data_IF_142994114419
#
_entry.id   IF_142994114419
#
_cell.length_a   1.000
_cell.length_b   1.000
_cell.length_c   1.000
_cell.angle_alpha   90.00
_cell.angle_beta   90.00
_cell.angle_gamma   90.00
#
_symmetry.space_group_name_H-M   'P 1'
#
loop_
_entity.id
_entity.type
_entity.pdbx_description
1 polymer ?
#
# COMPACT_ATOMS: atom_id res chain seq x y z
N UNK A 1 -4.17 29.39 21.58
CA UNK A 1 -3.14 28.72 21.75
C UNK A 1 -3.91 26.93 21.86
N UNK A 2 -3.69 26.80 20.72
CA UNK A 2 -4.12 25.20 19.61
C UNK A 2 -3.40 24.00 20.12
N UNK A 3 -3.29 23.14 21.67
CA UNK A 3 -2.77 22.22 21.52
C UNK A 3 -2.15 21.52 20.37
N UNK A 4 -1.81 21.32 19.62
CA UNK A 4 -1.22 20.13 18.69
C UNK A 4 -0.78 18.79 19.23
N UNK A 5 -2.23 17.86 18.60
CA UNK A 5 -1.92 16.56 19.49
C UNK A 5 -0.72 15.92 18.85
N UNK A 6 -0.33 15.82 19.69
CA UNK A 6 1.54 14.99 19.33
C UNK A 6 0.87 13.55 18.95
N UNK A 7 2.01 12.13 17.99
CA UNK A 7 2.05 11.06 17.71
C UNK A 7 1.95 10.71 19.33
N UNK A 8 1.56 9.68 20.00
CA UNK A 8 1.81 8.64 20.98
C UNK A 8 3.09 7.73 20.71
N UNK A 9 3.31 7.11 19.10
CA UNK A 9 4.26 6.58 18.90
C UNK A 9 4.95 7.40 17.85
N UNK A 10 6.88 6.79 17.91
CA UNK A 10 7.52 6.81 16.54
C UNK A 10 7.95 5.68 15.90
N UNK A 11 8.02 5.46 14.74
CA UNK A 11 8.94 4.50 14.01
C UNK A 11 10.10 4.17 14.90
N UNK A 12 10.59 3.01 15.11
CA UNK A 12 11.53 2.50 15.02
C UNK A 12 12.55 2.26 13.72
N UNK A 13 14.19 1.96 13.65
CA UNK A 13 14.35 1.57 12.44
C UNK A 13 13.52 0.43 12.39
N UNK A 14 13.42 -0.88 12.59
CA UNK A 14 12.49 -1.81 12.07
C UNK A 14 11.56 -1.70 11.12
N UNK A 15 10.61 -0.62 12.07
CA UNK A 15 9.83 0.08 11.17
C UNK A 15 10.22 0.81 10.31
N UNK A 16 11.02 1.68 10.19
CA UNK A 16 11.30 2.59 8.75
C UNK A 16 11.60 2.07 7.87
N UNK A 17 12.44 0.49 7.74
CA UNK A 17 13.14 -0.31 6.87
C UNK A 17 11.65 -0.95 6.43
N UNK A 18 11.26 -1.62 7.22
CA UNK A 18 9.88 -2.31 6.93
C UNK A 18 8.90 -1.58 6.15
N UNK A 19 8.77 -0.08 6.34
CA UNK A 19 8.04 0.98 5.71
C UNK A 19 8.55 1.09 3.92
N UNK A 20 9.68 1.05 4.11
CA UNK A 20 10.44 1.75 3.15
C UNK A 20 10.92 0.49 2.35
N UNK A 21 11.44 -0.67 2.52
CA UNK A 21 11.12 -1.95 2.00
C UNK A 21 10.02 -2.14 1.05
N UNK A 22 8.26 -1.84 1.62
CA UNK A 22 7.34 -2.32 1.07
C UNK A 22 7.59 -1.45 -0.21
N UNK A 23 7.65 -0.13 -0.08
CA UNK A 23 7.89 0.73 -1.14
C UNK A 23 8.83 0.62 -2.20
N UNK A 24 9.56 -0.17 -1.67
CA UNK A 24 10.75 -0.74 -2.69
C UNK A 24 10.19 -1.84 -3.49
N UNK A 25 9.85 -2.58 -2.96
CA UNK A 25 8.88 -3.52 -3.93
C UNK A 25 7.86 -3.24 -4.50
N UNK A 26 7.20 -2.06 -4.22
CA UNK A 26 6.25 -1.68 -5.34
C UNK A 26 6.75 -0.89 -6.12
N UNK A 27 8.31 -0.42 -6.41
CA UNK A 27 8.70 0.48 -7.55
C UNK A 27 9.62 -0.63 -8.01
N UNK A 28 9.80 -1.67 -7.98
CA UNK A 28 10.14 -2.93 -8.80
C UNK A 28 9.50 -3.66 -9.09
N UNK A 29 8.49 -3.67 -8.60
CA UNK A 29 7.30 -4.54 -10.01
C UNK A 29 6.48 -3.30 -10.26
N UNK A 30 6.89 -2.14 -10.44
CA UNK A 30 5.63 -1.51 -11.64
C UNK A 30 7.19 -0.83 -12.07
N UNK A 31 8.19 -1.40 -12.20
CA UNK A 31 9.30 -0.83 -12.91
C UNK A 31 9.02 -0.59 -14.48
N UNK A 32 9.00 -1.86 -15.05
CA UNK A 32 8.75 -1.84 -16.48
C UNK A 32 7.39 -0.88 -16.87
N UNK A 33 6.20 -0.67 -16.09
CA UNK A 33 5.13 0.39 -16.18
C UNK A 33 5.52 1.70 -16.27
N UNK A 34 6.33 2.26 -15.16
CA UNK A 34 6.78 3.74 -15.11
C UNK A 34 8.09 3.59 -16.01
N UNK A 35 8.99 3.26 -16.37
CA UNK A 35 9.99 2.86 -17.58
C UNK A 35 10.25 2.07 -18.56
N UNK A 36 9.21 1.82 -19.31
CA UNK A 36 9.45 0.53 -20.26
C UNK A 36 10.84 0.18 -21.11
N UNK A 37 11.29 0.97 -20.90
CA UNK A 37 12.89 0.66 -21.31
C UNK A 37 14.11 -0.53 -20.54
N UNK A 38 13.49 -0.01 -19.28
CA UNK A 38 13.93 -1.07 -17.96
C UNK A 38 13.32 -2.54 -17.29
N UNK A 39 12.32 -2.73 -18.38
CA UNK A 39 11.33 -3.64 -17.90
C UNK A 39 11.94 -4.92 -17.52
N UNK A 40 13.16 -4.99 -18.53
CA UNK A 40 14.09 -6.54 -18.76
C UNK A 40 14.77 -6.35 -17.16
N UNK A 41 14.93 -5.65 -16.59
CA UNK A 41 15.68 -5.71 -15.17
C UNK A 41 14.90 -6.80 -14.12
N UNK A 42 13.90 -6.64 -14.56
CA UNK A 42 12.48 -7.65 -13.85
C UNK A 42 11.83 -8.60 -14.20
N UNK A 43 12.17 -8.67 -15.94
CA UNK A 43 11.93 -10.38 -16.12
C UNK A 43 11.94 -11.42 -15.68
N UNK A 44 13.18 -11.60 -15.18
CA UNK A 44 13.43 -12.84 -14.22
C UNK A 44 12.49 -13.56 -12.90
N UNK A 45 11.24 -12.08 -12.21
CA UNK A 45 10.32 -12.83 -11.94
C UNK A 45 9.33 -12.70 -12.88
N UNK A 46 8.66 -14.31 -11.94
CA UNK A 46 7.84 -15.09 -12.91
C UNK A 46 6.32 -14.14 -12.90
N UNK A 47 5.65 -13.94 -14.09
CA UNK A 47 4.45 -13.16 -14.24
C UNK A 47 4.59 -11.63 -14.03
N UNK A 48 5.67 -10.44 -13.61
CA UNK A 48 5.85 -9.37 -13.38
C UNK A 48 5.30 -8.83 -14.81
N UNK A 49 5.65 -9.26 -16.15
CA UNK A 49 5.62 -8.53 -17.30
C UNK A 49 3.56 -8.62 -17.36
N UNK A 50 3.20 -10.07 -17.16
CA UNK A 50 1.61 -9.70 -16.98
C UNK A 50 0.91 -8.73 -16.29
N UNK A 51 1.67 -9.02 -15.24
CA UNK A 51 1.09 -7.86 -13.71
C UNK A 51 1.25 -6.30 -14.13
N UNK A 52 2.15 -6.12 -14.91
CA UNK A 52 2.86 -4.65 -15.26
C UNK A 52 2.22 -3.54 -15.81
N UNK A 53 0.61 -4.07 -16.28
CA UNK A 53 -0.20 -3.20 -16.84
C UNK A 53 -1.50 -2.58 -15.87
N UNK A 54 -1.39 -3.58 -14.49
CA UNK A 54 -2.20 -3.41 -13.37
C UNK A 54 -1.05 -3.15 -12.34
N UNK A 55 -0.09 -2.40 -12.50
CA UNK A 55 1.18 -2.52 -11.43
C UNK A 55 -0.01 -1.06 -10.70
N UNK A 56 -0.39 0.29 -10.99
CA UNK A 56 -0.75 1.33 -10.62
C UNK A 56 -2.08 1.24 -9.51
N UNK A 57 -2.88 -0.02 -9.62
CA UNK A 57 -3.63 -0.29 -9.29
C UNK A 57 -3.53 -0.55 -7.34
N UNK A 58 -2.43 -1.67 -7.89
CA UNK A 58 -1.67 -2.37 -6.41
C UNK A 58 -0.93 -1.69 -6.12
N UNK A 59 0.32 -0.08 -7.00
CA UNK A 59 0.45 0.55 -5.73
C UNK A 59 -0.60 1.50 -5.14
N UNK A 60 -1.31 1.88 -6.06
CA UNK A 60 -2.99 2.51 -5.15
C UNK A 60 -3.41 1.80 -3.43
N UNK A 61 -3.20 0.70 -4.03
CA UNK A 61 -4.00 -0.15 -3.01
C UNK A 61 -3.16 -0.17 -1.58
N UNK A 62 -1.75 -0.28 -2.19
CA UNK A 62 -0.57 -0.70 -1.12
C UNK A 62 -0.69 0.45 -0.26
N UNK A 63 0.23 1.73 -1.37
CA UNK A 63 0.77 3.19 -0.74
C UNK A 63 -0.26 3.84 -0.13
N UNK A 64 -1.52 3.94 -0.52
CA UNK A 64 -2.75 4.40 0.30
C UNK A 64 -3.14 4.17 1.86
N UNK A 65 -2.99 2.56 1.97
CA UNK A 65 -2.72 1.60 3.10
C UNK A 65 -1.98 1.67 3.56
N UNK A 66 -0.44 2.07 3.15
CA UNK A 66 0.94 2.66 3.87
C UNK A 66 0.69 3.44 4.94
N UNK A 67 0.94 4.47 3.85
CA UNK A 67 0.73 6.22 4.37
C UNK A 67 -0.48 6.41 5.38
N UNK A 68 -1.77 6.15 4.80
CA UNK A 68 -2.83 5.84 6.10
C UNK A 68 -2.50 5.53 7.42
N UNK A 69 -1.98 3.85 7.05
CA UNK A 69 -2.06 3.28 8.30
C UNK A 69 -0.56 3.42 9.20
N UNK A 70 0.53 3.85 8.94
CA UNK A 70 1.68 4.16 9.18
C UNK A 70 0.89 5.64 10.57
N UNK A 71 0.32 6.81 9.69
CA UNK A 71 0.01 7.76 10.41
C UNK A 71 -0.73 7.23 11.74
N UNK A 72 -1.90 6.51 11.27
CA UNK A 72 -2.64 5.83 12.27
C UNK A 72 -2.47 5.27 13.33
N UNK A 73 -1.14 4.46 13.64
CA UNK A 73 -0.83 3.08 14.33
C UNK A 73 -0.33 4.58 15.29
N UNK A 74 0.68 5.76 14.52
CA UNK A 74 1.75 6.16 15.70
C UNK A 74 0.90 6.97 16.07
N UNK A 75 -0.85 6.80 15.98
CA UNK A 75 -1.92 7.56 17.14
C UNK A 75 -2.38 6.68 17.83
N UNK A 76 -1.95 5.45 17.90
CA UNK A 76 -2.75 4.27 18.36
C UNK A 76 -3.75 3.85 17.78
N UNK A 77 -3.78 3.53 16.37
CA UNK A 77 -5.29 3.02 15.98
C UNK A 77 -5.21 1.75 16.29
N UNK A 78 -6.29 1.18 16.46
CA UNK A 78 -6.60 -0.22 16.73
C UNK A 78 -7.09 -0.75 15.58
N UNK A 79 -6.70 -2.26 15.83
CA UNK A 79 -6.65 -3.13 14.29
C UNK A 79 -8.08 -3.24 13.66
N UNK A 80 -9.11 -2.80 14.52
CA UNK A 80 -10.67 -3.02 13.52
C UNK A 80 -10.50 -1.63 12.66
N UNK A 81 -10.21 -0.50 13.26
CA UNK A 81 -9.66 0.75 12.22
C UNK A 81 -8.90 0.39 10.95
N UNK A 82 -8.20 -0.26 11.64
CA UNK A 82 -7.01 -0.51 9.93
C UNK A 82 -7.90 -1.88 9.35
N UNK A 83 -8.49 -2.39 9.45
CA UNK A 83 -9.21 -3.36 9.25
C UNK A 83 -10.51 -2.92 7.83
N UNK A 84 -10.95 -1.81 8.67
CA UNK A 84 -11.90 -1.00 7.96
C UNK A 84 -11.69 -0.30 7.10
N UNK A 85 -10.30 -0.09 7.67
CA UNK A 85 -9.65 1.52 6.39
C UNK A 85 -9.40 0.86 5.34
N UNK A 86 -8.68 -0.59 5.39
CA UNK A 86 -8.16 -1.91 4.24
C UNK A 86 -9.28 -2.00 3.29
N UNK A 87 -10.74 -2.24 3.91
CA UNK A 87 -11.88 -3.14 3.31
C UNK A 87 -12.90 -1.51 2.22
N UNK A 88 -12.70 -0.11 3.09
CA UNK A 88 -13.13 1.09 2.08
C UNK A 88 -11.73 1.31 1.00
N UNK A 89 -10.51 0.58 1.14
CA UNK A 89 -9.73 1.32 0.06
C UNK A 89 -10.03 0.09 -1.04
N UNK A 90 -10.02 -1.19 -0.67
CA UNK A 90 -10.19 -2.20 -1.37
C UNK A 90 -11.69 -2.11 -2.62
N UNK A 91 -12.54 -1.89 -1.57
CA UNK A 91 -13.74 -1.01 -2.38
C UNK A 91 -13.97 -0.05 -3.39
N UNK A 92 -13.27 0.70 -2.87
CA UNK A 92 -13.01 2.43 -3.57
C UNK A 92 -12.16 1.59 -5.10
N UNK A 93 -11.12 1.39 -4.71
CA UNK A 93 -10.55 0.42 -6.15
C UNK A 93 -11.31 -0.36 -6.95
N UNK A 94 -11.91 -1.26 -6.20
CA UNK A 94 -12.80 -1.90 -7.17
C UNK A 94 -14.54 -1.69 -7.58
N UNK A 95 -14.22 -0.61 -7.10
CA UNK A 95 -15.50 0.24 -7.57
C UNK A 95 -15.36 1.42 -8.43
N UNK A 96 -14.47 1.82 -8.79
CA UNK A 96 -13.75 2.46 -9.69
C UNK A 96 -13.67 2.18 -11.04
N UNK A 97 -12.79 0.42 -10.66
CA UNK A 97 -12.84 -0.28 -11.75
C UNK A 97 -13.99 -1.05 -12.58
N UNK A 98 -14.41 -1.18 -11.74
CA UNK A 98 -16.02 -1.93 -12.19
C UNK A 98 -17.01 -0.93 -12.55
N UNK A 99 -17.43 0.24 -11.81
CA UNK A 99 -18.73 0.95 -11.98
C UNK A 99 -18.10 2.30 -12.36
N UNK A 100 -16.99 3.08 -12.67
CA UNK A 100 -16.58 4.02 -13.01
C UNK A 100 -15.79 4.24 -13.62
N UNK A 101 -16.08 3.63 -15.30
CA UNK A 101 -14.79 3.40 -15.96
C UNK A 101 -14.50 4.79 -16.64
N UNK A 102 -13.50 6.22 -16.07
CA UNK A 102 -13.53 7.02 -16.17
C UNK A 102 -12.49 7.42 -17.30
N UNK A 103 -11.42 6.47 -17.13
CA UNK A 103 -10.36 6.36 -18.27
C UNK A 103 -10.33 4.50 -18.34
N UNK A 104 -10.76 3.80 -18.01
CA UNK A 104 -10.23 1.75 -18.16
C UNK A 104 -11.59 1.42 -18.72
N UNK A 105 -11.32 1.05 -20.01
CA UNK A 105 -12.42 -0.67 -19.73
C UNK A 105 -12.76 -1.65 -18.58
N UNK A 106 -13.70 -1.90 -18.06
CA UNK A 106 -13.87 -2.88 -17.39
C UNK A 106 -12.94 -3.59 -17.22
N UNK A 107 -11.88 -3.79 -16.31
CA UNK A 107 -10.82 -4.67 -15.79
C UNK A 107 -10.93 -5.52 -14.73
N UNK A 108 -11.37 -6.64 -14.71
CA UNK A 108 -11.36 -7.91 -13.16
C UNK A 108 -10.08 -7.27 -12.66
N UNK A 109 -8.93 -7.70 -13.75
CA UNK A 109 -7.31 -7.77 -13.04
C UNK A 109 -6.73 -6.65 -12.54
N UNK A 110 -7.41 -5.79 -12.74
CA UNK A 110 -7.15 -4.12 -11.89
C UNK A 110 -7.63 -4.14 -10.73
N UNK A 111 -9.16 -5.00 -10.59
CA UNK A 111 -9.59 -4.58 -9.51
C UNK A 111 -8.93 -5.63 -8.44
N UNK A 112 -8.74 -7.04 -8.96
CA UNK A 112 -7.77 -7.71 -8.15
C UNK A 112 -6.52 -7.35 -7.31
N UNK A 113 -5.79 -6.82 -8.68
CA UNK A 113 -4.40 -6.19 -8.18
C UNK A 113 -4.41 -4.87 -7.47
N UNK A 114 -5.29 -4.19 -7.05
CA UNK A 114 -5.79 -3.21 -6.26
C UNK A 114 -6.06 -3.49 -4.82
N UNK A 115 -6.38 -4.70 -4.82
CA UNK A 115 -7.18 -5.60 -3.81
C UNK A 115 -5.62 -6.36 -3.17
N UNK A 116 -4.77 -7.07 -4.02
CA UNK A 116 -3.80 -7.37 -3.53
C UNK A 116 -2.75 -6.32 -2.56
N UNK A 117 -2.51 -5.49 -3.67
CA UNK A 117 -2.07 -4.31 -3.02
C UNK A 117 -2.25 -3.85 -1.55
N UNK A 118 -3.99 -3.98 -1.42
CA UNK A 118 -4.45 -3.41 0.01
C UNK A 118 -4.04 -4.09 1.18
N UNK A 119 -4.29 -5.42 0.67
CA UNK A 119 -3.73 -6.65 1.64
C UNK A 119 -2.14 -6.56 1.98
N UNK A 120 -1.09 -6.36 1.29
CA UNK A 120 0.18 -6.36 0.80
C UNK A 120 0.44 -5.14 2.36
N UNK A 121 -0.22 -4.07 2.02
CA UNK A 121 0.14 -3.08 3.09
C UNK A 121 -0.73 -2.98 4.26
N UNK A 122 -1.77 -3.52 4.56
CA UNK A 122 -2.11 -3.84 5.66
C UNK A 122 -1.67 -4.89 6.66
N UNK A 123 -0.88 -5.77 6.10
CA UNK A 123 -0.28 -6.77 6.35
C UNK A 123 1.10 -6.18 6.70
N UNK A 124 1.91 -5.11 6.05
CA UNK A 124 3.57 -4.37 6.74
C UNK A 124 2.59 -3.54 7.95
N UNK A 125 1.46 -2.58 7.95
CA UNK A 125 1.50 -2.23 9.12
C UNK A 125 1.03 -2.94 10.33
N UNK A 126 0.54 -3.94 10.17
CA UNK A 126 0.35 -4.80 11.09
C UNK A 126 1.35 -5.41 11.76
N UNK A 127 2.41 -5.70 10.75
CA UNK A 127 3.60 -5.79 11.45
C UNK A 127 4.47 -5.26 11.85
N UNK A 128 4.75 -3.43 11.21
CA UNK A 128 5.17 -2.51 11.93
C UNK A 128 4.07 -2.28 13.37
N UNK A 129 3.29 -2.06 13.72
CA UNK A 129 2.26 -2.24 14.68
C UNK A 129 2.82 -2.87 15.94
N UNK A 130 3.17 -4.23 15.46
CA UNK A 130 3.56 -5.02 16.37
C UNK A 130 4.84 -5.15 16.93
N UNK A 131 6.16 -4.73 15.79
CA UNK A 131 7.34 -4.20 16.35
C UNK A 131 8.33 -3.30 15.78
N UNK A 132 7.77 -2.33 14.94
CA UNK A 132 8.08 -1.04 14.62
C UNK A 132 7.83 0.08 15.20
N UNK A 133 7.35 0.38 15.87
CA UNK A 133 6.80 1.34 17.28
C UNK A 133 7.83 1.47 18.74
N UNK A 134 8.03 2.78 18.50
CA UNK A 134 8.50 2.99 20.22
C UNK A 134 7.53 4.08 20.66
N UNK A 135 7.63 4.47 21.97
CA UNK A 135 6.65 5.60 22.35
C UNK A 135 7.40 7.41 22.58
N UNK A 136 6.93 7.71 22.18
CA UNK A 136 7.45 9.58 21.81
C UNK A 136 7.52 9.83 23.36
N UNK A 137 8.82 9.65 23.97
CA UNK A 137 8.87 10.43 25.42
C UNK A 137 9.33 11.82 24.92
#
# INVERSE_FOLDING_TARGET
MTSYKTSKYTLNVFGLLLFFAVFGVMAILSLGYSFPEYAHLVDWIPGVTAFQPHASNFVFGCGVMLLYGVVRIMYDAGRAELLIAALVIAAVNAGYELFLPIENTRDPLDAISGVVGTVLGLGAILMIRKAGLKLNT
#
